data_IF_091059202289
#
_entry.id   IF_091059202289
#
_cell.length_a   1.000
_cell.length_b   1.000
_cell.length_c   1.000
_cell.angle_alpha   90.00
_cell.angle_beta   90.00
_cell.angle_gamma   90.00
#
_symmetry.space_group_name_H-M   'P 1'
#
loop_
_entity.id
_entity.type
_entity.pdbx_description
1 polymer ?
#
# COMPACT_ATOMS: atom_id res chain seq x y z
N UNK A 1 -23.75 -6.16 -20.10
CA UNK A 1 -24.60 -6.66 -19.81
C UNK A 1 -25.92 -5.79 -18.74
N UNK A 2 -25.62 -4.44 -18.30
CA UNK A 2 -25.86 -3.66 -17.15
C UNK A 2 -26.70 -4.43 -16.09
N UNK A 3 -26.08 -4.83 -15.14
CA UNK A 3 -26.43 -5.45 -14.17
C UNK A 3 -25.54 -5.05 -12.96
N UNK A 4 -25.71 -4.69 -12.31
CA UNK A 4 -26.01 -4.35 -10.85
C UNK A 4 -24.79 -5.46 -9.63
N UNK A 5 -23.62 -5.06 -9.58
CA UNK A 5 -23.06 -6.40 -8.84
C UNK A 5 -23.42 -5.86 -7.42
N UNK A 6 -23.62 -4.81 -7.08
CA UNK A 6 -24.06 -4.35 -5.80
C UNK A 6 -22.53 -4.06 -4.75
N UNK A 7 -21.66 -4.11 -5.66
CA UNK A 7 -20.37 -3.49 -5.11
C UNK A 7 -19.90 -2.68 -4.96
N UNK A 8 -18.62 -1.61 -4.17
CA UNK A 8 -18.26 -0.45 -4.56
C UNK A 8 -17.69 -0.03 -5.43
N UNK A 9 -18.62 1.48 -4.79
CA UNK A 9 -18.33 2.27 -6.66
C UNK A 9 -17.22 2.45 -7.47
N UNK A 10 -15.71 2.06 -7.27
CA UNK A 10 -14.35 2.08 -7.73
C UNK A 10 -14.09 1.16 -8.26
N UNK A 11 -15.38 -0.13 -7.73
CA UNK A 11 -14.80 -1.54 -8.79
C UNK A 11 -15.93 -2.52 -9.05
N UNK A 12 -17.20 -1.73 -9.44
CA UNK A 12 -18.48 -1.87 -10.06
C UNK A 12 -17.82 -1.84 -11.52
N UNK A 13 -17.90 -2.37 -12.24
CA UNK A 13 -17.74 -2.26 -14.45
C UNK A 13 -18.60 -2.23 -14.68
N UNK A 14 -19.60 -3.08 -14.44
CA UNK A 14 -20.96 -3.49 -15.30
C UNK A 14 -21.97 -2.42 -15.53
N UNK A 15 -21.95 -1.18 -15.62
CA UNK A 15 -23.31 -0.45 -15.55
C UNK A 15 -22.94 0.37 -16.82
N UNK A 16 -24.39 0.42 -17.34
CA UNK A 16 -23.92 1.59 -18.99
C UNK A 16 -23.13 2.96 -18.51
N UNK A 17 -23.28 3.40 -17.20
CA UNK A 17 -22.33 4.67 -16.99
C UNK A 17 -20.72 4.51 -17.47
N UNK A 18 -20.31 3.19 -16.85
CA UNK A 18 -18.95 2.67 -17.00
C UNK A 18 -17.98 3.02 -18.45
N UNK A 19 -16.79 3.18 -18.28
CA UNK A 19 -16.15 3.33 -19.76
C UNK A 19 -16.47 2.23 -20.02
N UNK A 20 -16.41 1.15 -20.09
CA UNK A 20 -15.83 -0.68 -19.82
C UNK A 20 -17.41 -0.92 -21.21
N UNK A 21 -17.30 -1.73 -22.12
CA UNK A 21 -17.74 -2.59 -23.02
C UNK A 21 -18.98 -1.73 -24.57
N UNK A 22 -19.69 -2.59 -24.58
CA UNK A 22 -21.14 -2.27 -25.41
C UNK A 22 -22.01 -2.43 -24.96
N UNK A 23 -23.24 -1.62 -25.07
CA UNK A 23 -24.37 -2.26 -25.05
C UNK A 23 -24.78 -2.79 -26.38
N UNK A 24 -25.89 -4.08 -25.88
CA UNK A 24 -26.34 -4.75 -26.69
C UNK A 24 -26.68 -4.91 -28.38
N UNK A 25 -27.09 -2.78 -28.73
CA UNK A 25 -27.06 -2.56 -29.96
C UNK A 25 -25.68 -2.38 -30.49
N UNK A 26 -25.00 -1.91 -30.46
CA UNK A 26 -23.92 -1.51 -30.62
C UNK A 26 -22.82 -3.00 -30.78
N UNK A 27 -22.90 -3.76 -29.82
CA UNK A 27 -22.40 -5.08 -30.07
C UNK A 27 -23.02 -6.32 -31.11
N UNK A 28 -24.07 -5.98 -31.13
CA UNK A 28 -25.41 -6.44 -32.10
C UNK A 28 -24.04 -5.97 -33.96
N UNK A 29 -23.88 -4.59 -33.76
CA UNK A 29 -23.69 -3.69 -35.07
C UNK A 29 -22.60 -4.67 -35.43
N UNK A 30 -21.20 -4.53 -34.31
CA UNK A 30 -20.19 -4.36 -34.40
C UNK A 30 -20.03 -5.93 -34.57
N UNK A 31 -20.83 -6.89 -34.11
CA UNK A 31 -20.56 -8.81 -34.98
C UNK A 31 -20.83 -8.58 -36.38
N UNK A 32 -22.08 -7.75 -37.23
CA UNK A 32 -22.39 -7.90 -38.14
C UNK A 32 -21.55 -6.93 -39.06
N UNK A 33 -20.85 -6.27 -38.98
CA UNK A 33 -19.59 -5.57 -39.51
C UNK A 33 -17.93 -6.23 -39.68
N UNK A 34 -18.06 -6.90 -38.37
CA UNK A 34 -16.71 -7.82 -38.32
C UNK A 34 -17.54 -9.35 -38.97
N UNK A 35 -18.34 -9.66 -39.12
CA UNK A 35 -18.86 -10.80 -39.99
C UNK A 35 -18.38 -10.23 -41.47
N UNK A 36 -18.42 -9.27 -42.10
CA UNK A 36 -18.26 -9.20 -43.45
C UNK A 36 -16.68 -9.19 -43.59
N UNK A 37 -15.56 -9.12 -42.73
CA UNK A 37 -14.23 -8.68 -42.73
C UNK A 37 -13.43 -10.18 -43.55
N UNK A 38 -13.00 -9.49 -43.81
CA UNK A 38 -11.74 -10.78 -44.58
C UNK A 38 -10.50 -11.09 -43.65
N UNK A 39 -10.28 -10.37 -42.26
CA UNK A 39 -9.23 -10.19 -41.75
C UNK A 39 -9.70 -10.75 -40.15
N UNK A 40 -11.04 -10.97 -40.09
CA UNK A 40 -11.57 -10.88 -38.66
C UNK A 40 -12.30 -11.68 -38.55
N UNK A 41 -12.08 -12.63 -37.59
CA UNK A 41 -13.03 -13.57 -37.02
C UNK A 41 -13.55 -13.62 -35.68
N UNK A 42 -14.99 -13.31 -35.65
CA UNK A 42 -15.93 -13.34 -34.28
C UNK A 42 -15.71 -14.46 -33.61
N UNK A 43 -14.67 -14.65 -32.43
CA UNK A 43 -14.96 -16.22 -32.00
C UNK A 43 -15.81 -16.23 -30.47
N UNK A 44 -15.96 -15.53 -30.02
CA UNK A 44 -16.61 -15.47 -28.72
C UNK A 44 -17.15 -13.86 -27.78
N UNK A 45 -17.13 -13.99 -27.01
CA UNK A 45 -18.31 -13.02 -26.14
C UNK A 45 -17.56 -12.63 -24.76
N UNK A 46 -17.44 -11.69 -24.23
CA UNK A 46 -16.98 -11.82 -22.98
C UNK A 46 -18.32 -10.24 -22.01
N UNK A 47 -18.29 -10.61 -21.17
CA UNK A 47 -18.57 -9.50 -19.78
C UNK A 47 -18.14 -9.78 -18.28
N UNK A 48 -17.87 -8.57 -18.03
CA UNK A 48 -17.28 -8.52 -16.32
C UNK A 48 -18.10 -7.66 -15.60
N UNK A 49 -18.58 -7.69 -14.74
CA UNK A 49 -19.72 -7.42 -13.39
C UNK A 49 -18.80 -6.58 -12.69
N UNK A 50 -17.93 -6.62 -12.38
CA UNK A 50 -16.99 -5.91 -11.13
C UNK A 50 -16.36 -6.62 -10.68
N UNK A 51 -15.67 -6.22 -9.25
CA UNK A 51 -14.37 -7.20 -8.21
C UNK A 51 -15.49 -7.37 -7.23
N UNK A 52 -15.32 -8.43 -6.09
CA UNK A 52 -15.26 -8.63 -5.25
C UNK A 52 -17.41 -8.93 -4.86
N UNK A 53 -17.51 -9.70 -5.85
CA UNK A 53 -18.98 -10.04 -6.02
C UNK A 53 -19.05 -11.73 -4.80
N UNK A 54 -19.63 -11.20 -3.83
CA UNK A 54 -19.55 -12.73 -2.96
C UNK A 54 -21.11 -13.38 -3.39
N UNK A 55 -21.63 -13.11 -4.24
CA UNK A 55 -23.57 -13.56 -4.64
C UNK A 55 -23.25 -14.26 -6.45
N UNK A 56 -24.41 -15.48 -5.94
CA UNK A 56 -24.49 -15.91 -7.19
C UNK A 56 -25.41 -14.95 -8.62
N UNK A 57 -25.98 -14.36 -8.07
CA UNK A 57 -27.43 -13.83 -8.84
C UNK A 57 -26.92 -12.88 -9.68
N UNK A 58 -26.13 -11.97 -9.36
CA UNK A 58 -25.57 -11.31 -10.30
C UNK A 58 -24.69 -12.21 -11.65
N UNK A 59 -24.21 -13.07 -11.26
CA UNK A 59 -23.72 -14.16 -12.96
C UNK A 59 -24.67 -14.70 -13.58
N UNK A 60 -25.65 -14.67 -12.59
CA UNK A 60 -26.90 -15.44 -12.62
C UNK A 60 -27.62 -15.09 -13.89
N UNK A 61 -27.70 -13.55 -13.53
CA UNK A 61 -28.87 -12.94 -14.56
C UNK A 61 -27.92 -12.32 -15.70
N UNK A 62 -26.42 -11.62 -15.94
CA UNK A 62 -25.53 -11.63 -16.63
C UNK A 62 -25.49 -12.54 -17.46
N UNK A 63 -25.44 -14.00 -17.02
CA UNK A 63 -25.39 -15.04 -17.91
C UNK A 63 -26.58 -15.63 -18.83
N UNK A 64 -27.79 -15.16 -18.34
CA UNK A 64 -29.08 -15.27 -18.75
C UNK A 64 -29.22 -14.04 -19.86
N UNK A 65 -29.16 -12.80 -20.00
CA UNK A 65 -28.68 -12.48 -20.90
C UNK A 65 -28.16 -12.17 -21.94
N UNK A 66 -27.08 -13.24 -21.64
CA UNK A 66 -25.68 -13.52 -22.77
C UNK A 66 -26.12 -14.45 -23.42
N UNK A 67 -26.98 -15.50 -22.82
CA UNK A 67 -27.41 -16.43 -23.99
C UNK A 67 -28.71 -16.58 -24.91
N UNK A 68 -29.23 -15.34 -24.23
CA UNK A 68 -30.39 -14.71 -25.40
C UNK A 68 -29.37 -14.21 -26.40
N UNK A 69 -28.21 -13.14 -26.02
CA UNK A 69 -27.72 -12.60 -26.75
C UNK A 69 -26.85 -13.58 -27.79
N UNK A 70 -26.47 -14.51 -27.39
CA UNK A 70 -25.90 -15.33 -27.92
C UNK A 70 -27.04 -16.38 -28.97
N UNK A 71 -28.02 -16.35 -29.31
CA UNK A 71 -28.98 -17.18 -29.59
C UNK A 71 -29.12 -16.23 -30.79
N UNK A 72 -29.33 -14.65 -30.75
CA UNK A 72 -29.66 -13.80 -31.66
C UNK A 72 -28.47 -13.75 -32.80
N UNK A 73 -27.38 -13.72 -32.12
CA UNK A 73 -25.80 -13.52 -33.05
C UNK A 73 -26.19 -15.17 -34.16
N UNK A 74 -26.64 -16.50 -33.19
CA UNK A 74 -26.93 -17.49 -33.69
C UNK A 74 -27.58 -17.65 -34.99
N UNK A 75 -28.81 -17.12 -34.79
CA UNK A 75 -29.80 -16.83 -35.93
C UNK A 75 -29.15 -16.07 -36.85
N UNK A 76 -28.37 -15.26 -36.66
CA UNK A 76 -27.49 -13.99 -37.67
C UNK A 76 -26.22 -14.82 -37.78
N UNK A 77 -26.14 -16.42 -38.54
CA UNK A 77 -25.16 -17.00 -38.70
C UNK A 77 -24.48 -16.76 -38.03
N UNK A 78 -24.09 -16.48 -36.61
CA UNK A 78 -22.73 -16.11 -36.35
C UNK A 78 -22.70 -17.22 -34.99
N UNK A 79 -22.03 -18.23 -34.91
CA UNK A 79 -21.74 -19.46 -34.08
C UNK A 79 -20.81 -19.15 -33.23
N UNK A 80 -20.81 -18.58 -32.00
CA UNK A 80 -19.30 -18.15 -31.20
C UNK A 80 -18.80 -19.31 -30.17
N UNK A 81 -17.55 -19.66 -30.17
CA UNK A 81 -17.09 -20.62 -29.80
C UNK A 81 -16.24 -20.49 -28.38
N UNK A 82 -16.35 -19.43 -27.69
CA UNK A 82 -16.17 -18.95 -26.32
C UNK A 82 -17.27 -18.37 -25.59
N UNK A 83 -17.16 -18.41 -24.52
CA UNK A 83 -18.13 -17.40 -23.57
C UNK A 83 -17.36 -16.90 -22.56
N UNK A 84 -16.84 -15.96 -22.28
CA UNK A 84 -16.05 -15.63 -21.12
C UNK A 84 -16.79 -14.53 -20.43
N UNK A 85 -16.87 -15.26 -18.89
CA UNK A 85 -17.74 -14.51 -17.72
C UNK A 85 -16.95 -13.53 -16.93
N UNK A 86 -15.53 -13.63 -17.66
CA UNK A 86 -14.72 -12.60 -16.85
C UNK A 86 -14.38 -13.00 -15.13
N UNK A 87 -13.78 -12.36 -14.45
CA UNK A 87 -13.69 -12.66 -13.25
C UNK A 87 -14.86 -12.03 -11.84
N UNK A 88 -14.15 -11.52 -10.64
CA UNK A 88 -14.70 -10.47 -9.79
C UNK A 88 -15.07 -11.80 -8.38
N UNK A 89 -14.96 -12.78 -8.64
CA UNK A 89 -15.06 -14.00 -7.64
C UNK A 89 -14.74 -13.51 -5.98
N UNK A 90 -15.41 -13.33 -5.43
CA UNK A 90 -15.16 -12.49 -3.89
C UNK A 90 -15.11 -13.33 -3.14
N UNK A 91 -13.59 -13.10 -2.30
CA UNK A 91 -13.24 -13.51 -1.14
C UNK A 91 -13.52 -12.79 0.51
N UNK A 92 -13.48 -13.75 0.99
CA UNK A 92 -13.95 -12.68 2.61
C UNK A 92 -12.75 -12.24 2.94
N UNK A 93 -13.15 -11.35 3.50
CA UNK A 93 -11.73 -10.43 4.32
C UNK A 93 -12.00 -10.34 5.98
N UNK A 94 -13.32 -10.89 6.17
CA UNK A 94 -13.99 -10.47 7.62
C UNK A 94 -14.17 -11.57 8.13
N UNK A 95 -13.85 -12.49 9.40
CA UNK A 95 -14.27 -13.64 10.13
C UNK A 95 -15.67 -13.42 10.14
N UNK A 96 -16.25 -14.95 9.81
CA UNK A 96 -17.90 -15.26 9.97
C UNK A 96 -18.73 -14.56 8.57
N UNK A 97 -17.64 -13.92 7.44
CA UNK A 97 -18.51 -14.14 6.35
C UNK A 97 -17.76 -14.55 5.48
N UNK A 98 -18.75 -15.55 4.60
CA UNK A 98 -18.74 -16.02 3.41
C UNK A 98 -17.67 -15.49 1.68
N UNK A 99 -16.78 -16.32 1.41
CA UNK A 99 -16.46 -16.19 -0.11
C UNK A 99 -17.91 -16.38 -0.94
N UNK A 100 -17.60 -16.13 -2.22
CA UNK A 100 -18.43 -16.33 -3.33
C UNK A 100 -18.39 -17.81 -3.09
N UNK A 101 -19.21 -19.11 -3.34
CA UNK A 101 -19.46 -20.08 -3.30
C UNK A 101 -19.60 -20.71 -4.59
N UNK A 102 -18.10 -21.20 -5.21
CA UNK A 102 -17.89 -21.29 -6.49
C UNK A 102 -18.07 -22.39 -7.40
N UNK A 103 -18.26 -23.40 -6.40
CA UNK A 103 -19.31 -24.63 -6.69
C UNK A 103 -20.52 -24.61 -6.79
N UNK A 104 -21.21 -23.69 -6.25
CA UNK A 104 -23.13 -23.62 -6.06
C UNK A 104 -22.94 -22.71 -7.07
N UNK A 105 -22.25 -21.73 -7.53
CA UNK A 105 -21.68 -21.06 -8.95
C UNK A 105 -21.60 -22.05 -10.63
N UNK A 106 -20.63 -22.80 -10.25
CA UNK A 106 -20.07 -23.78 -11.34
C UNK A 106 -21.57 -24.73 -11.68
N UNK A 107 -22.01 -25.43 -10.72
CA UNK A 107 -22.92 -26.16 -10.56
C UNK A 107 -23.96 -25.89 -11.36
N UNK A 108 -24.86 -24.48 -11.57
CA UNK A 108 -25.64 -23.33 -11.86
C UNK A 108 -25.54 -23.03 -13.63
N UNK A 109 -23.99 -22.69 -13.82
CA UNK A 109 -23.60 -22.28 -14.81
C UNK A 109 -23.01 -22.88 -16.01
N UNK A 110 -22.97 -23.87 -15.36
CA UNK A 110 -22.43 -25.53 -16.24
C UNK A 110 -23.26 -25.62 -17.31
N UNK A 111 -24.66 -26.39 -17.08
CA UNK A 111 -25.90 -26.56 -17.71
C UNK A 111 -26.23 -25.60 -18.84
N UNK A 112 -26.37 -24.34 -18.18
CA UNK A 112 -26.60 -23.22 -18.94
C UNK A 112 -25.22 -22.77 -20.27
N UNK A 113 -24.19 -22.65 -20.26
CA UNK A 113 -23.11 -23.16 -20.97
C UNK A 113 -23.14 -23.69 -21.97
N UNK A 114 -22.85 -24.98 -20.91
CA UNK A 114 -22.89 -26.39 -22.11
C UNK A 114 -24.37 -26.10 -23.19
N UNK A 115 -25.46 -25.87 -22.87
CA UNK A 115 -26.40 -26.01 -24.00
C UNK A 115 -25.80 -25.29 -25.69
N UNK A 116 -24.98 -23.96 -25.24
CA UNK A 116 -24.45 -23.48 -26.11
C UNK A 116 -23.62 -23.80 -27.13
N UNK A 117 -23.09 -24.81 -26.57
CA UNK A 117 -21.96 -25.54 -26.98
C UNK A 117 -20.59 -24.79 -27.15
N UNK A 118 -20.44 -23.47 -26.53
CA UNK A 118 -19.18 -22.80 -26.36
C UNK A 118 -18.53 -23.32 -25.16
N UNK A 119 -17.17 -22.68 -25.16
CA UNK A 119 -16.25 -23.11 -24.25
C UNK A 119 -15.97 -22.00 -23.12
N UNK A 120 -16.33 -22.19 -21.86
CA UNK A 120 -16.26 -20.92 -20.73
C UNK A 120 -14.92 -21.02 -20.54
N UNK A 121 -14.38 -19.78 -20.64
CA UNK A 121 -13.24 -19.27 -19.89
C UNK A 121 -13.85 -17.99 -18.66
N UNK A 122 -12.99 -18.22 -17.69
CA UNK A 122 -13.15 -17.07 -16.30
C UNK A 122 -11.60 -16.75 -16.57
N UNK A 123 -11.45 -15.54 -15.58
CA UNK A 123 -10.81 -14.49 -15.25
C UNK A 123 -10.72 -14.27 -14.15
N UNK A 124 -10.48 -15.54 -12.85
CA UNK A 124 -10.35 -15.18 -11.64
C UNK A 124 -8.80 -14.63 -11.08
N UNK A 125 -9.00 -13.13 -10.59
CA UNK A 125 -7.99 -12.70 -10.03
C UNK A 125 -7.55 -12.89 -8.52
N UNK A 126 -8.48 -11.86 -7.46
CA UNK A 126 -8.56 -12.20 -6.31
C UNK A 126 -8.68 -13.36 -5.62
N UNK A 127 -9.30 -14.15 -5.90
CA UNK A 127 -10.19 -15.05 -5.45
C UNK A 127 -8.90 -16.68 -5.62
N UNK A 128 -8.35 -16.57 -6.35
CA UNK A 128 -7.11 -17.56 -6.62
C UNK A 128 -5.65 -17.19 -5.20
N UNK A 129 -5.42 -15.54 -5.34
CA UNK A 129 -3.56 -15.51 -4.79
C UNK A 129 -4.57 -14.21 -3.99
N UNK A 130 -5.71 -13.54 -3.26
CA UNK A 130 -5.93 -12.51 -2.02
C UNK A 130 -5.92 -14.02 -1.15
N UNK A 131 -6.34 -14.46 -0.49
CA UNK A 131 -6.06 -15.29 0.60
C UNK A 131 -4.76 -15.63 0.81
N UNK A 132 -3.98 -16.18 -0.03
CA UNK A 132 -2.77 -17.01 0.13
C UNK A 132 -1.31 -15.90 0.14
N UNK A 133 -2.17 -14.44 0.55
CA UNK A 133 -0.85 -13.46 0.93
C UNK A 133 -1.20 -12.79 2.21
N UNK A 134 0.12 -12.75 2.85
CA UNK A 134 -0.09 -11.96 4.58
C UNK A 134 1.12 -11.19 4.32
N UNK A 135 0.51 -10.03 4.77
CA UNK A 135 1.50 -8.54 4.92
C UNK A 135 2.67 -9.14 6.44
N UNK A 136 3.29 -8.87 6.86
CA UNK A 136 4.26 -8.87 8.04
C UNK A 136 4.63 -7.99 8.31
N UNK A 137 4.52 -7.30 9.44
CA UNK A 137 4.58 -5.73 9.49
C UNK A 137 5.44 -5.84 11.66
N UNK A 138 6.33 -5.11 11.63
CA UNK A 138 6.84 -5.32 12.70
C UNK A 138 6.34 -3.95 13.64
N UNK A 139 6.22 -3.85 14.82
CA UNK A 139 5.75 -2.54 15.76
C UNK A 139 6.73 -1.88 15.71
N UNK A 140 6.76 -0.63 15.60
CA UNK A 140 7.41 -0.10 16.03
C UNK A 140 7.53 0.68 17.12
N UNK A 141 6.19 1.66 17.14
CA UNK A 141 6.17 2.07 19.22
C UNK A 141 4.51 2.23 18.89
N UNK A 142 4.04 2.57 19.88
CA UNK A 142 2.65 2.96 20.30
C UNK A 142 2.74 4.42 20.77
N UNK A 143 1.21 4.83 20.97
CA UNK A 143 1.24 6.33 20.58
C UNK A 143 -0.10 6.67 21.08
N UNK A 144 0.02 7.06 22.37
CA UNK A 144 -1.48 7.76 22.92
C UNK A 144 -1.69 9.24 22.85
N UNK A 145 -2.66 9.69 22.34
CA UNK A 145 -3.33 10.31 22.05
C UNK A 145 -5.11 11.03 22.40
N UNK A 146 -5.22 11.48 23.72
CA UNK A 146 -6.28 11.62 24.39
C UNK A 146 -6.99 10.03 24.21
N UNK A 147 -8.39 9.98 23.93
CA UNK A 147 -8.67 8.47 23.92
C UNK A 147 -8.54 7.57 23.20
N UNK A 148 -7.91 7.94 21.84
CA UNK A 148 -7.22 7.21 20.88
C UNK A 148 -6.07 6.50 20.95
N UNK A 149 -5.90 4.95 20.70
CA UNK A 149 -4.58 4.51 20.96
C UNK A 149 -3.89 4.06 19.29
N UNK A 150 -2.48 4.64 18.73
CA UNK A 150 -2.35 4.19 17.87
C UNK A 150 -1.29 3.05 18.15
N UNK A 151 -0.71 1.62 17.19
CA UNK A 151 -0.20 1.11 16.72
C UNK A 151 0.54 1.72 15.91
N UNK A 152 2.04 2.11 15.53
CA UNK A 152 2.53 2.40 14.61
C UNK A 152 3.29 1.54 14.42
N UNK A 153 3.37 0.86 12.98
CA UNK A 153 4.16 -0.30 12.49
C UNK A 153 4.88 -0.27 11.12
N UNK A 154 5.95 -0.77 10.69
CA UNK A 154 6.75 -0.83 9.90
C UNK A 154 6.46 -0.51 8.38
N UNK A 155 5.34 -1.24 8.25
CA UNK A 155 4.64 -1.16 6.68
C UNK A 155 3.76 0.31 7.01
N UNK A 156 3.97 0.36 5.46
CA UNK A 156 2.81 1.80 4.95
C UNK A 156 1.82 1.41 4.05
N UNK A 157 0.93 2.64 3.25
CA UNK A 157 -0.07 2.45 2.29
C UNK A 157 0.73 2.47 1.17
N UNK A 158 2.17 3.01 1.38
CA UNK A 158 3.06 2.29 0.35
C UNK A 158 2.88 0.81 -0.43
N UNK A 159 2.86 0.06 0.85
CA UNK A 159 3.14 -1.44 0.71
C UNK A 159 1.87 -1.98 0.69
N UNK A 160 0.62 -1.60 1.03
CA UNK A 160 -0.58 -1.80 0.97
C UNK A 160 -1.47 -0.39 1.08
N UNK A 161 -1.74 0.32 -0.47
CA UNK A 161 -2.99 0.93 -0.28
C UNK A 161 -4.44 0.69 0.03
N UNK A 162 -4.84 -0.46 0.16
CA UNK A 162 -6.24 -1.11 -0.18
C UNK A 162 -6.96 -0.08 1.19
N UNK A 163 -6.99 -0.18 2.27
CA UNK A 163 -7.29 0.40 3.20
C UNK A 163 -7.83 1.65 2.81
N UNK A 164 -6.04 2.84 2.45
CA UNK A 164 -6.50 3.78 2.23
C UNK A 164 -7.47 4.55 1.02
N UNK A 165 -7.14 3.58 0.16
CA UNK A 165 -7.68 3.97 -1.67
C UNK A 165 -9.07 3.31 -1.52
N UNK A 166 -9.75 2.49 -0.64
CA UNK A 166 -11.15 1.45 -1.10
C UNK A 166 -11.97 1.85 0.34
N UNK A 167 -11.20 2.15 1.70
CA UNK A 167 -11.55 2.13 2.97
C UNK A 167 -11.63 0.43 3.23
N UNK A 168 -11.22 -0.68 2.55
CA UNK A 168 -11.31 -1.61 2.86
C UNK A 168 -10.42 -2.50 4.00
N UNK A 169 -11.58 -3.11 4.25
CA UNK A 169 -10.99 -4.26 5.29
C UNK A 169 -10.01 -5.10 5.31
N UNK A 170 -9.36 -5.25 6.44
CA UNK A 170 -8.22 -6.81 6.30
C UNK A 170 -7.89 -6.95 7.89
N UNK A 171 -8.22 -8.63 8.29
CA UNK A 171 -7.87 -8.85 9.49
C UNK A 171 -6.53 -8.86 9.99
N UNK A 172 -6.59 -7.93 10.82
CA UNK A 172 -5.48 -8.06 11.86
C UNK A 172 -5.23 -9.33 12.64
N UNK A 173 -3.87 -9.96 12.73
CA UNK A 173 -3.54 -10.69 13.61
C UNK A 173 -2.05 -10.52 14.22
N UNK A 174 -2.20 -11.04 15.55
CA UNK A 174 -0.99 -10.73 16.17
C UNK A 174 -0.12 -12.15 16.08
N UNK A 175 1.19 -12.45 15.66
CA UNK A 175 1.57 -13.69 14.90
C UNK A 175 1.77 -14.37 15.83
N UNK A 176 2.40 -14.15 17.34
CA UNK A 176 2.35 -15.00 18.61
C UNK A 176 0.85 -14.50 19.08
N UNK A 177 0.57 -15.54 19.10
CA UNK A 177 -0.53 -15.83 20.36
C UNK A 177 -0.47 -15.19 21.55
N UNK A 178 -1.18 -14.74 22.24
CA UNK A 178 -0.96 -14.57 23.80
C UNK A 178 -1.32 -15.75 24.68
N UNK A 179 -0.67 -16.38 25.41
CA UNK A 179 -0.56 -17.20 26.26
C UNK A 179 -1.78 -17.08 27.23
N UNK A 180 -2.23 -15.59 28.16
CA UNK A 180 -3.64 -15.29 28.73
C UNK A 180 -4.43 -14.50 27.38
N UNK A 181 -5.76 -15.11 27.73
CA UNK A 181 -6.56 -13.90 26.84
C UNK A 181 -7.08 -12.49 27.50
N UNK A 182 -6.23 -11.35 27.30
CA UNK A 182 -6.37 -10.26 28.35
C UNK A 182 -7.28 -9.81 27.35
N UNK A 183 -8.42 -8.76 28.20
CA UNK A 183 -9.35 -7.90 27.33
C UNK A 183 -8.82 -7.38 26.01
N UNK A 184 -9.53 -7.29 24.98
CA UNK A 184 -9.24 -6.73 23.41
C UNK A 184 -8.96 -4.73 23.42
N UNK A 185 -7.49 -4.37 23.59
CA UNK A 185 -7.70 -3.06 23.47
C UNK A 185 -8.45 -2.34 21.89
N UNK A 186 -9.05 -1.38 22.48
CA UNK A 186 -8.89 -0.79 20.48
C UNK A 186 -8.45 -0.10 19.91
N UNK A 187 -7.50 -0.15 18.82
CA UNK A 187 -7.12 0.71 18.44
C UNK A 187 -6.87 0.62 17.03
N UNK A 188 -5.90 2.14 16.87
CA UNK A 188 -5.88 2.61 15.09
C UNK A 188 -4.27 1.87 14.65
N UNK A 189 -4.16 1.29 13.82
CA UNK A 189 -3.19 0.44 13.10
C UNK A 189 -2.65 1.52 12.13
N UNK A 190 -1.79 2.09 12.33
CA UNK A 190 -0.72 2.77 11.16
C UNK A 190 -0.10 2.65 10.84
N UNK A 191 0.96 3.11 9.49
CA UNK A 191 2.20 3.33 9.06
C UNK A 191 3.07 4.33 9.48
N UNK A 192 4.48 4.35 9.33
CA UNK A 192 4.89 5.57 9.37
C UNK A 192 4.96 6.28 8.22
N UNK A 193 4.03 6.86 7.26
CA UNK A 193 3.88 7.66 5.77
C UNK A 193 3.29 8.85 6.72
N UNK A 194 3.71 9.92 6.08
CA UNK A 194 3.36 11.45 6.30
C UNK A 194 2.41 11.97 6.37
N UNK A 195 1.47 10.62 5.98
CA UNK A 195 -0.02 11.19 5.03
C UNK A 195 -1.23 10.96 6.43
N UNK A 196 -2.17 11.33 6.59
CA UNK A 196 -3.27 10.85 7.50
C UNK A 196 -3.93 9.79 6.81
N UNK A 197 -3.79 9.10 5.77
CA UNK A 197 -4.60 8.07 5.08
C UNK A 197 -3.41 7.06 4.95
N UNK A 198 -2.36 7.09 5.66
CA UNK A 198 -1.57 5.93 6.55
C UNK A 198 -2.18 5.36 7.28
N UNK A 199 -3.28 4.36 7.69
CA UNK A 199 -4.08 3.18 7.94
C UNK A 199 -4.15 2.01 7.32
N UNK A 200 -4.04 0.72 8.38
CA UNK A 200 -4.50 -0.44 7.99
C UNK A 200 -5.67 -0.59 8.68
N UNK A 201 -5.90 -0.46 9.92
CA UNK A 201 -7.44 -0.74 10.61
C UNK A 201 -7.66 1.13 11.48
N UNK A 202 -8.80 1.10 11.60
CA UNK A 202 -9.39 1.67 12.53
C UNK A 202 -10.50 1.71 13.92
N UNK A 203 -10.10 2.32 14.87
CA UNK A 203 -11.05 1.63 16.01
C UNK A 203 -11.41 0.30 16.31
N UNK A 204 -10.08 -0.82 15.54
CA UNK A 204 -10.18 -2.03 15.86
C UNK A 204 -10.08 -2.72 17.47
N UNK A 205 -10.59 -3.74 18.14
CA UNK A 205 -10.30 -4.14 18.89
C UNK A 205 -9.28 -5.08 18.53
N UNK A 206 -8.01 -5.50 19.15
CA UNK A 206 -6.97 -6.43 19.13
C UNK A 206 -6.61 -6.86 20.41
N UNK A 207 -5.93 -7.75 20.50
CA UNK A 207 -5.14 -8.70 21.74
C UNK A 207 -3.92 -7.22 21.97
N UNK A 208 -3.73 -7.13 23.22
CA UNK A 208 -2.27 -6.58 23.81
C UNK A 208 -1.84 -6.65 22.65
N UNK A 209 -0.57 -5.64 22.67
CA UNK A 209 0.20 -5.62 21.43
C UNK A 209 1.24 -4.67 21.95
N UNK A 210 2.63 -5.11 22.05
CA UNK A 210 3.76 -4.46 22.76
C UNK A 210 4.75 -3.89 21.14
N UNK A 211 5.50 -3.50 21.56
CA UNK A 211 6.67 -2.79 20.70
C UNK A 211 7.72 -4.25 20.57
N UNK A 212 7.68 -4.15 18.88
CA UNK A 212 9.07 -5.03 18.70
C UNK A 212 7.99 -6.18 18.32
N UNK A 213 6.72 -6.82 18.62
CA UNK A 213 5.86 -7.78 18.13
C UNK A 213 5.27 -7.71 16.82
N UNK A 214 5.15 -8.39 15.98
CA UNK A 214 5.16 -8.58 14.58
C UNK A 214 3.46 -8.98 14.24
N UNK A 215 3.00 -8.41 13.56
CA UNK A 215 1.26 -8.36 13.27
C UNK A 215 1.29 -8.98 11.35
N UNK A 216 0.25 -9.76 11.68
CA UNK A 216 -0.27 -10.21 10.17
C UNK A 216 -1.37 -9.37 9.96
N UNK A 217 -1.24 -9.14 8.30
CA UNK A 217 -2.29 -8.25 7.86
C UNK A 217 -2.82 -9.21 6.31
N UNK A 218 -3.67 -10.06 6.89
CA UNK A 218 -4.60 -10.69 5.97
C UNK A 218 -4.74 -10.44 4.89
N UNK A 219 -4.78 -11.49 3.84
CA UNK A 219 -5.75 -11.16 2.50
C UNK A 219 -4.90 -10.33 1.71
N UNK A 220 -3.80 -10.32 1.50
CA UNK A 220 -2.79 -9.23 1.08
C UNK A 220 -2.43 -9.72 -0.27
N UNK A 221 -2.32 -11.01 -1.21
CA UNK A 221 -2.51 -11.44 -2.16
C UNK A 221 -2.51 -10.78 -3.27
N UNK A 222 -3.47 -10.50 -3.30
CA UNK A 222 -4.65 -9.37 -4.37
C UNK A 222 -4.36 -8.04 -4.53
N UNK A 223 -4.07 -7.52 -5.29
CA UNK A 223 -4.00 -5.70 -5.32
C UNK A 223 -3.68 -5.21 -4.08
N UNK A 224 -2.49 -6.03 -3.72
CA UNK A 224 -1.49 -4.82 -2.49
C UNK A 224 -0.09 -4.80 -3.32
N UNK A 225 0.61 -5.72 -3.14
CA UNK A 225 2.39 -5.28 -3.89
C UNK A 225 2.17 -4.93 -5.23
N UNK A 226 1.11 -5.90 -5.71
CA UNK A 226 0.83 -5.14 -7.47
C UNK A 226 0.59 -3.82 -7.42
N UNK A 227 0.30 -3.24 -6.19
CA UNK A 227 -0.16 -1.93 -6.37
C UNK A 227 0.70 -0.97 -5.46
N UNK A 228 1.80 -1.32 -4.68
CA UNK A 228 3.24 -0.62 -4.02
C UNK A 228 3.74 0.12 -5.02
N UNK A 229 4.38 1.42 -3.92
CA UNK A 229 5.27 2.09 -5.05
C UNK A 229 6.18 2.83 -3.65
N UNK A 230 6.89 3.46 -4.14
CA UNK A 230 8.14 4.25 -2.88
C UNK A 230 7.68 5.40 -2.74
N UNK A 231 6.45 5.94 -2.73
CA UNK A 231 5.73 6.75 -1.34
C UNK A 231 7.04 7.21 0.04
N UNK A 232 7.26 8.21 0.35
CA UNK A 232 8.25 8.63 1.10
C UNK A 232 9.83 8.11 1.05
N UNK A 233 10.20 7.82 -0.09
CA UNK A 233 11.26 6.89 -0.46
C UNK A 233 11.76 5.43 0.31
N UNK A 234 10.70 4.83 0.00
CA UNK A 234 10.44 3.73 0.84
C UNK A 234 10.88 2.46 -0.08
N UNK A 235 11.97 1.56 0.06
CA UNK A 235 11.96 0.47 -0.61
C UNK A 235 10.87 -0.19 -0.70
N UNK A 236 10.18 -0.94 -1.99
CA UNK A 236 9.36 -2.06 -1.95
C UNK A 236 10.01 -3.44 -1.34
N UNK A 237 8.86 -3.93 0.02
CA UNK A 237 9.69 -4.98 0.60
C UNK A 237 9.73 -6.39 -0.61
N UNK A 238 10.12 -7.77 0.43
CA UNK A 238 10.86 -8.32 -0.14
C UNK A 238 9.43 -9.53 -0.49
N UNK A 239 9.29 -10.40 -1.35
CA UNK A 239 7.87 -11.39 -1.09
C UNK A 239 8.82 -12.77 -1.20
N UNK A 240 7.90 -13.74 0.12
CA UNK A 240 8.43 -14.72 0.16
C UNK A 240 7.29 -15.61 0.18
N UNK A 241 7.64 -16.54 -1.07
CA UNK A 241 7.00 -17.80 -0.91
C UNK A 241 7.11 -19.15 0.64
N UNK A 242 5.97 -19.24 0.51
CA UNK A 242 6.02 -20.42 2.11
C UNK A 242 5.03 -21.46 1.16
N UNK A 243 5.85 -22.98 1.32
CA UNK A 243 5.54 -24.41 0.76
C UNK A 243 5.54 -25.57 1.79
N UNK A 244 4.70 -25.49 2.24
CA UNK A 244 4.94 -26.78 3.70
C UNK A 244 5.74 -26.09 4.66
N UNK A 245 7.04 -27.10 5.15
CA UNK A 245 7.91 -26.58 5.66
C UNK A 245 9.13 -25.53 5.46
N UNK A 246 9.31 -25.31 3.96
CA UNK A 246 9.89 -24.56 3.31
C UNK A 246 9.47 -23.25 2.75
N UNK A 247 10.83 -22.08 3.03
CA UNK A 247 10.15 -20.94 2.10
C UNK A 247 11.65 -20.46 0.98
N UNK A 248 11.02 -19.63 0.42
CA UNK A 248 12.39 -19.29 -0.93
C UNK A 248 11.69 -17.15 -0.70
N UNK A 249 12.70 -16.68 -1.16
CA UNK A 249 12.26 -15.26 -1.38
C UNK A 249 12.47 -14.73 -2.61
N UNK A 250 11.10 -15.10 -2.97
CA UNK A 250 10.48 -14.67 -5.01
C UNK A 250 10.59 -13.42 -5.50
N UNK A 251 11.02 -12.15 -4.53
CA UNK A 251 11.19 -11.25 -4.75
C UNK A 251 11.84 -10.48 -3.42
N UNK A 252 13.08 -10.60 -4.13
CA UNK A 252 14.10 -9.77 -2.98
C UNK A 252 13.70 -7.88 -2.31
N UNK A 253 13.91 -7.54 -1.32
CA UNK A 253 13.42 -6.38 -1.06
C UNK A 253 14.45 -4.98 -1.76
N UNK A 254 13.59 -4.48 -2.13
CA UNK A 254 14.47 -2.98 -2.91
C UNK A 254 15.01 -2.40 -1.77
N UNK A 255 16.41 -1.61 -2.74
CA UNK A 255 17.39 -0.71 -1.87
C UNK A 255 17.32 0.87 -1.67
N UNK A 256 18.25 1.63 -1.41
CA UNK A 256 18.00 2.84 -1.47
C UNK A 256 18.59 3.17 -3.02
N UNK A 257 19.44 2.03 -3.48
CA UNK A 257 19.96 2.17 -4.94
C UNK A 257 19.03 1.94 -5.80
N UNK A 258 17.76 1.50 -5.74
CA UNK A 258 16.95 1.17 -6.72
C UNK A 258 15.89 2.80 -6.92
N UNK A 259 15.72 2.71 -5.63
CA UNK A 259 15.10 3.98 -6.08
C UNK A 259 15.48 5.41 -6.47
N UNK A 260 16.69 5.42 -7.06
CA UNK A 260 17.15 6.69 -7.68
C UNK A 260 18.22 5.96 -9.22
N UNK A 261 17.75 4.72 -9.06
CA UNK A 261 18.78 4.18 -10.63
C UNK A 261 18.14 4.57 -11.80
N UNK A 262 17.03 4.88 -11.94
CA UNK A 262 16.47 5.52 -13.45
C UNK A 262 16.78 7.20 -12.99
N UNK A 263 16.84 8.03 -12.47
CA UNK A 263 17.46 9.11 -12.23
C UNK A 263 18.82 9.62 -12.40
N UNK A 264 19.21 10.26 -13.37
CA UNK A 264 20.09 11.18 -13.34
C UNK A 264 20.69 12.88 -12.67
N UNK A 265 21.81 13.12 -12.71
CA UNK A 265 22.08 14.20 -12.30
C UNK A 265 22.56 15.25 -13.65
N UNK A 266 21.93 15.98 -14.40
CA UNK A 266 22.60 16.79 -15.49
C UNK A 266 23.78 16.99 -15.07
N UNK A 267 24.89 17.02 -16.26
CA UNK A 267 25.88 17.79 -16.17
C UNK A 267 25.88 19.33 -16.19
N UNK A 268 27.12 19.72 -15.16
CA UNK A 268 26.74 21.37 -14.67
C UNK A 268 25.47 21.74 -13.95
N UNK A 269 24.36 20.93 -13.40
CA UNK A 269 23.57 21.75 -12.61
C UNK A 269 24.04 22.07 -11.40
N UNK A 270 24.86 21.60 -10.82
CA UNK A 270 25.87 21.68 -9.57
C UNK A 270 27.32 22.36 -10.07
N UNK A 271 27.57 22.86 -11.13
CA UNK A 271 28.84 23.56 -11.48
C UNK A 271 28.70 24.34 -10.96
N UNK A 272 27.52 25.49 -10.49
CA UNK A 272 28.16 26.90 -9.29
C UNK A 272 28.58 26.47 -8.35
N UNK A 273 28.52 25.15 -7.70
CA UNK A 273 28.12 24.97 -6.10
C UNK A 273 29.69 24.29 -6.17
N UNK A 274 30.00 24.24 -7.11
CA UNK A 274 31.67 23.92 -7.33
C UNK A 274 32.44 24.97 -7.47
N UNK A 275 32.13 25.98 -7.63
CA UNK A 275 32.73 27.13 -7.72
C UNK A 275 33.37 27.65 -6.31
N UNK A 276 34.81 27.53 -5.73
CA UNK A 276 36.03 28.61 -5.19
C UNK A 276 36.63 27.21 -4.16
N UNK A 277 37.58 26.85 -4.28
CA UNK A 277 38.61 26.66 -3.18
C UNK A 277 38.43 27.76 -2.10
N UNK A 278 37.85 27.66 -1.31
CA UNK A 278 37.96 28.47 -0.03
C UNK A 278 38.96 29.44 0.09
N UNK A 279 39.18 30.71 -0.73
CA UNK A 279 40.12 31.08 -1.04
C UNK A 279 39.81 32.23 0.81
N UNK A 280 41.34 32.25 1.35
CA UNK A 280 41.61 32.75 2.55
C UNK A 280 41.16 34.05 2.86
N UNK A 281 39.95 34.92 2.55
CA UNK A 281 39.40 36.21 3.03
C UNK A 281 38.26 35.84 3.07
N UNK A 282 38.14 35.98 4.36
CA UNK A 282 37.11 36.00 5.65
C UNK A 282 36.16 37.38 5.00
N UNK A 283 35.43 36.85 4.65
CA UNK A 283 33.60 38.10 4.46
C UNK A 283 33.07 37.56 5.98
N UNK A 284 33.62 38.57 6.96
CA UNK A 284 32.71 38.96 8.28
C UNK A 284 31.06 38.77 8.07
N UNK A 285 30.53 37.46 8.14
CA UNK A 285 29.55 37.08 8.50
C UNK A 285 28.81 38.12 9.67
N UNK A 286 28.24 39.26 9.61
CA UNK A 286 27.66 39.77 10.91
C UNK A 286 27.05 38.58 11.94
N UNK A 287 27.36 39.22 13.25
CA UNK A 287 26.85 37.99 13.94
C UNK A 287 25.67 38.35 14.32
N UNK A 288 25.14 37.40 14.08
CA UNK A 288 23.42 36.53 15.20
C UNK A 288 23.96 37.32 16.60
N UNK A 289 23.30 37.96 17.22
CA UNK A 289 23.43 38.97 18.27
C UNK A 289 24.25 37.51 19.11
N UNK A 290 25.62 37.83 19.89
CA UNK A 290 25.85 37.16 21.13
C UNK A 290 25.16 37.08 22.09
N UNK A 291 24.45 36.58 22.00
CA UNK A 291 23.68 35.94 23.40
C UNK A 291 25.10 35.24 24.05
N UNK A 292 25.92 35.69 25.07
CA UNK A 292 26.41 34.98 26.18
C UNK A 292 26.08 33.88 25.86
N UNK A 293 27.34 32.75 25.88
CA UNK A 293 26.85 31.13 26.43
C UNK A 293 27.01 31.56 27.58
N UNK A 294 25.64 30.86 28.26
CA UNK A 294 25.83 30.33 30.25
C UNK A 294 26.77 29.01 29.80
N UNK A 295 27.86 29.33 30.30
CA UNK A 295 28.32 27.96 30.36
C UNK A 295 27.88 26.08 30.77
N UNK A 296 27.66 25.92 29.55
CA UNK A 296 27.50 24.78 29.86
C UNK A 296 26.14 23.85 29.22
N UNK A 297 25.35 24.83 28.72
CA UNK A 297 23.91 24.78 27.89
C UNK A 297 23.87 24.70 26.81
N UNK A 298 23.13 23.38 26.26
CA UNK A 298 23.07 23.31 24.69
C UNK A 298 21.66 23.78 24.22
N UNK A 299 21.39 24.84 23.42
CA UNK A 299 21.07 25.30 22.80
C UNK A 299 20.15 24.39 21.79
N UNK A 300 18.99 24.50 21.82
CA UNK A 300 18.31 23.65 21.14
C UNK A 300 16.49 23.99 20.88
N UNK A 301 16.25 23.74 19.42
CA UNK A 301 14.66 23.90 18.98
C UNK A 301 13.87 22.63 19.11
N UNK A 302 13.13 22.59 19.69
CA UNK A 302 12.17 21.60 19.09
C UNK A 302 10.85 21.76 18.52
N UNK A 303 10.65 21.16 17.54
CA UNK A 303 10.20 21.22 16.07
C UNK A 303 8.73 20.06 16.33
N UNK A 304 7.90 20.41 16.07
CA UNK A 304 6.91 19.64 15.66
C UNK A 304 6.42 19.92 14.22
N UNK A 305 5.94 18.39 13.30
CA UNK A 305 5.70 18.53 12.25
C UNK A 305 5.19 17.00 11.68
N UNK A 306 3.85 17.02 11.35
CA UNK A 306 2.98 15.57 10.71
C UNK A 306 2.74 14.69 11.49
N UNK A 307 2.65 15.23 12.93
CA UNK A 307 2.03 14.31 13.89
C UNK A 307 3.79 13.85 15.19
N UNK A 308 4.89 14.27 14.40
CA UNK A 308 6.02 13.77 15.31
C UNK A 308 6.51 15.25 15.88
N UNK A 309 7.39 14.92 17.04
CA UNK A 309 8.23 15.77 17.75
C UNK A 309 10.03 15.62 17.23
N UNK A 310 11.01 16.79 17.15
CA UNK A 310 12.02 16.40 16.57
C UNK A 310 12.76 17.24 17.98
N UNK A 311 14.08 17.18 17.82
CA UNK A 311 15.28 17.83 18.53
C UNK A 311 16.26 18.52 17.91
N UNK A 312 16.16 19.41 17.38
CA UNK A 312 16.73 20.56 16.69
C UNK A 312 18.28 21.06 17.30
N UNK A 313 19.69 20.71 17.11
CA UNK A 313 20.53 21.35 17.57
C UNK A 313 21.66 22.07 16.62
N UNK A 314 22.16 22.52 16.49
CA UNK A 314 23.20 23.32 16.05
C UNK A 314 24.16 22.78 16.43
N UNK A 315 24.78 21.62 15.56
CA UNK A 315 26.00 21.16 15.99
C UNK A 315 27.20 21.27 15.72
N UNK A 316 27.34 22.38 14.93
CA UNK A 316 28.69 22.65 13.61
C UNK A 316 29.86 22.93 14.66
N UNK A 317 29.74 23.59 15.71
CA UNK A 317 30.63 23.46 16.73
C UNK A 317 31.36 22.33 17.38
N UNK A 318 30.52 21.44 17.20
CA UNK A 318 30.48 19.79 18.14
C UNK A 318 30.44 19.50 19.47
N UNK A 319 29.37 20.29 19.60
CA UNK A 319 29.34 19.98 20.93
C UNK A 319 28.54 19.02 22.14
N UNK A 320 27.64 18.14 20.74
CA UNK A 320 27.54 16.75 20.87
C UNK A 320 28.69 15.85 20.28
N UNK A 321 29.33 15.33 21.24
CA UNK A 321 30.88 14.12 20.76
C UNK A 321 30.12 12.51 20.66
N UNK A 322 29.09 11.97 21.58
CA UNK A 322 28.56 10.59 21.52
C UNK A 322 27.20 11.10 21.17
N UNK A 323 26.85 11.26 19.71
CA UNK A 323 25.54 11.38 19.17
C UNK A 323 24.14 10.32 19.33
N UNK A 324 24.59 9.09 19.00
CA UNK A 324 23.69 7.96 19.50
C UNK A 324 23.07 7.98 21.41
N UNK A 325 24.13 7.97 21.91
CA UNK A 325 23.80 8.28 23.23
C UNK A 325 23.18 9.70 23.95
N UNK A 326 23.30 10.83 23.28
CA UNK A 326 23.08 11.63 23.51
C UNK A 326 21.71 11.53 23.60
N UNK A 327 20.81 10.70 21.82
CA UNK A 327 19.68 10.77 21.14
C UNK A 327 18.71 9.54 22.23
N UNK A 328 19.54 8.64 22.92
CA UNK A 328 18.66 7.96 23.70
C UNK A 328 18.83 8.67 25.05
N UNK A 329 19.32 9.74 25.23
CA UNK A 329 18.98 10.12 26.77
C UNK A 329 18.05 11.20 26.83
N UNK A 330 18.44 11.86 25.44
CA UNK A 330 17.15 13.19 25.44
C UNK A 330 15.80 12.67 24.75
N UNK A 331 15.60 11.72 23.99
CA UNK A 331 14.58 11.50 23.20
C UNK A 331 12.82 10.94 24.36
N UNK A 332 13.34 10.17 25.12
CA UNK A 332 12.78 9.28 25.73
C UNK A 332 11.63 10.44 26.60
N UNK A 333 10.31 10.27 25.98
CA UNK A 333 9.26 11.30 26.90
C UNK A 333 9.22 11.66 28.11
N UNK A 334 8.99 10.45 29.20
CA UNK A 334 9.45 10.22 30.66
C UNK A 334 10.65 10.89 31.45
N UNK A 335 11.63 10.91 30.59
CA UNK A 335 12.77 10.56 31.10
C UNK A 335 14.06 11.71 30.88
N UNK A 336 13.64 12.40 29.67
CA UNK A 336 14.04 13.51 28.95
C UNK A 336 13.41 14.21 27.99
N UNK A 337 14.28 15.29 27.25
CA UNK A 337 13.11 16.09 26.85
C UNK A 337 11.94 16.01 25.83
N UNK A 338 11.91 14.33 25.46
CA UNK A 338 10.59 13.38 24.46
C UNK A 338 10.47 14.24 23.08
N UNK A 339 11.05 13.34 22.19
CA UNK A 339 11.15 13.72 20.74
C UNK A 339 11.12 12.17 20.24
N UNK A 340 10.32 11.64 19.21
CA UNK A 340 10.34 11.05 17.78
C UNK A 340 11.88 10.85 17.06
N UNK A 341 12.64 11.92 16.78
CA UNK A 341 14.18 11.51 17.09
C UNK A 341 15.03 13.01 17.15
N UNK A 342 16.16 13.32 17.01
CA UNK A 342 16.77 13.91 17.12
C UNK A 342 18.10 14.80 15.71
N UNK A 343 17.60 15.86 15.08
CA UNK A 343 18.42 16.58 14.15
C UNK A 343 19.47 17.47 14.37
N UNK A 344 20.90 16.81 14.55
CA UNK A 344 21.98 17.50 14.20
C UNK A 344 22.62 18.13 12.92
N UNK A 345 22.56 19.55 12.92
CA UNK A 345 23.23 20.33 11.90
C UNK A 345 24.62 20.22 12.42
N UNK A 346 25.34 19.82 11.28
CA UNK A 346 26.80 19.64 11.23
C UNK A 346 27.33 20.28 9.87
N UNK A 347 28.98 20.41 10.30
CA UNK A 347 29.53 20.51 9.05
C UNK A 347 29.61 20.06 7.65
N UNK A 348 28.90 20.93 6.89
CA UNK A 348 29.42 19.75 5.34
C UNK A 348 30.38 20.38 4.17
N UNK A 349 31.23 19.36 3.72
CA UNK A 349 31.95 19.83 2.80
C UNK A 349 31.49 20.12 1.34
N UNK A 350 30.12 20.25 1.09
CA UNK A 350 29.53 20.30 -0.07
C UNK A 350 28.25 21.55 0.14
N UNK A 351 28.02 21.72 1.36
CA UNK A 351 26.75 22.80 2.12
C UNK A 351 27.12 23.51 3.12
N UNK A 352 26.19 24.29 2.61
CA UNK A 352 25.88 25.33 4.55
C UNK A 352 26.65 24.41 5.44
N UNK A 353 25.63 23.51 6.26
CA UNK A 353 25.31 22.32 6.80
C UNK A 353 24.78 20.94 6.12
N UNK A 354 24.87 20.17 6.67
CA UNK A 354 24.83 18.47 6.85
C UNK A 354 23.32 18.44 7.96
N UNK A 355 23.02 17.75 7.48
CA UNK A 355 21.45 17.12 8.61
C UNK A 355 21.80 16.01 8.85
N UNK A 356 21.78 15.74 10.12
CA UNK A 356 21.71 14.11 10.53
C UNK A 356 20.81 13.86 11.24
N UNK A 357 20.17 12.45 11.12
CA UNK A 357 19.18 11.91 12.07
C UNK A 357 19.58 10.97 12.97
N UNK A 358 18.75 11.31 14.41
CA UNK A 358 18.95 9.60 15.68
C UNK A 358 18.23 9.65 15.89
N UNK A 359 17.67 8.20 15.97
CA UNK A 359 16.22 8.10 16.39
C UNK A 359 16.47 7.89 17.62
N UNK A 360 15.03 7.60 18.45
CA UNK A 360 15.36 7.15 19.68
C UNK A 360 16.03 6.30 20.89
N UNK A 361 16.17 5.09 19.79
CA UNK A 361 17.65 4.28 19.98
C UNK A 361 18.63 4.44 19.75
N UNK A 362 19.02 5.47 19.62
CA UNK A 362 20.41 5.92 18.86
C UNK A 362 20.66 5.83 17.81
N UNK A 363 19.93 5.18 16.83
CA UNK A 363 20.02 4.52 15.20
C UNK A 363 20.55 5.59 14.34
N UNK A 364 21.06 6.07 13.36
CA UNK A 364 21.17 6.92 12.63
C UNK A 364 20.91 6.10 10.96
N UNK A 365 19.51 6.74 10.61
CA UNK A 365 18.85 6.47 9.69
C UNK A 365 19.64 7.45 8.56
N UNK A 366 19.36 6.60 7.41
CA UNK A 366 19.55 7.44 6.02
C UNK A 366 18.55 8.19 5.93
N UNK A 367 17.71 8.85 6.04
CA UNK A 367 16.61 9.24 5.65
C UNK A 367 15.26 9.55 6.66
N UNK A 368 14.85 10.58 7.11
CA UNK A 368 13.95 10.64 7.57
C UNK A 368 12.17 10.55 7.02
N UNK A 369 11.67 9.17 7.35
CA UNK A 369 10.60 9.12 7.03
C UNK A 369 9.36 10.18 6.83
N UNK A 370 9.43 10.81 7.46
CA UNK A 370 8.67 12.19 7.23
C UNK A 370 9.51 13.59 6.25
N UNK A 371 10.28 13.46 5.70
CA UNK A 371 10.97 14.59 5.34
C UNK A 371 11.63 14.87 6.10
#
# INVERSE_FOLDING_TARGET
PDVDPKTHRYITTGKRENKFGLDFDEAEKLYSQVKKSPLLEPVGIHFHLGSQITSLQPYLRALEKILDFLELLKERGLNLKYVDMGGGFGISYEEGKLPLNIMDLAEKIYPLIKKTGAKLILEPGRFLVGPAGVLITQVLYKKNRGKKRFVIVDAGMNDLIRPSLYGAYHQIKKLKEPQEAGSPEVVDVVGPVCESGDFFARERPLPQIKEGEYLAIMDTGAYCFSMSCTYNARPRPAEVLVKKDQWWIIRERETYKDLVKDESIPKGLFSSFRGSPLSSKSRSARPLGEKKALSGLIPFTKLQGSGNDFIVIDNRSQLIKNRPEFARTICPRKTGIGADGVLLLEKSRVADFKMRIFNPDGSEPAMCGNG
#
